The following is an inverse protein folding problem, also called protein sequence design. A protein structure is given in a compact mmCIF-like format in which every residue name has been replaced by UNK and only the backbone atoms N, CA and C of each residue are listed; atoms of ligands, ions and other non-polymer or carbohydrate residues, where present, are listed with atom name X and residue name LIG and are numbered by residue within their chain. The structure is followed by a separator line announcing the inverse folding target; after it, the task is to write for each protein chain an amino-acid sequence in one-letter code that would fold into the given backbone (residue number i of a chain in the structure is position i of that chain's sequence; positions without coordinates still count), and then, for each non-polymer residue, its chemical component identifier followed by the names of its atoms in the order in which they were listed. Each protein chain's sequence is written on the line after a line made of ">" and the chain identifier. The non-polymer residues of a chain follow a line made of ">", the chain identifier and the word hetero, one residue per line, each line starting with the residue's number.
data_IF_417923951164
#
_entry.id   IF_417923951164
#
_cell.length_a   1.000
_cell.length_b   1.000
_cell.length_c   1.000
_cell.angle_alpha   90.00
_cell.angle_beta   90.00
_cell.angle_gamma   90.00
#
_symmetry.space_group_name_H-M   'P 1'
#
loop_
_entity.id
_entity.type
_entity.pdbx_description
1 polymer ?
#
# COMPACT_ATOMS: atom_id res chain seq x y z
N UNK A 1 -4.53 9.04 7.52
CA UNK A 1 -3.88 8.01 6.36
C UNK A 1 -4.48 7.86 4.89
N UNK A 2 -4.75 8.66 3.98
CA UNK A 2 -5.87 8.50 2.65
C UNK A 2 -5.04 7.38 2.28
N UNK A 3 -5.92 6.21 2.28
CA UNK A 3 -5.13 5.01 1.54
C UNK A 3 -5.60 4.85 -0.20
N UNK A 4 -6.57 5.57 -0.61
CA UNK A 4 -6.93 5.53 -2.44
C UNK A 4 -5.93 5.68 -3.43
N UNK A 5 -4.61 4.49 -3.40
CA UNK A 5 -3.90 4.67 -4.41
C UNK A 5 -5.26 3.90 -5.94
N UNK A 6 -5.00 4.63 -6.68
CA UNK A 6 -5.76 4.58 -7.89
C UNK A 6 -4.52 4.38 -8.91
N UNK A 7 -4.85 3.10 -9.48
CA UNK A 7 -4.16 2.76 -10.81
C UNK A 7 -4.85 2.54 -12.30
N UNK A 8 -4.12 2.51 -13.00
CA UNK A 8 -4.94 2.14 -14.68
C UNK A 8 -3.80 0.70 -14.79
N UNK A 9 -4.69 -0.33 -14.80
CA UNK A 9 -3.86 -1.57 -15.69
C UNK A 9 -4.97 -1.63 -17.02
N UNK A 10 -4.17 -2.31 -17.96
CA UNK A 10 -4.45 -3.02 -19.58
C UNK A 10 -4.52 -4.03 -19.36
N UNK A 11 -5.23 -4.68 -20.29
CA UNK A 11 -5.63 -6.28 -20.16
C UNK A 11 -6.57 -6.75 -21.55
N UNK A 12 -6.42 -7.26 -22.49
CA UNK A 12 -7.10 -7.58 -23.20
C UNK A 12 -8.17 -6.70 -24.33
N UNK A 13 -7.32 -5.48 -24.08
CA UNK A 13 -7.73 -4.13 -24.86
C UNK A 13 -9.21 -3.74 -24.15
N UNK A 14 -9.24 -3.74 -22.90
CA UNK A 14 -9.55 -3.38 -21.81
C UNK A 14 -8.47 -2.40 -20.22
N UNK A 15 -9.41 -1.39 -20.30
CA UNK A 15 -8.42 -0.73 -19.07
C UNK A 15 -9.66 -1.11 -17.83
N UNK A 16 -8.64 -0.99 -17.09
CA UNK A 16 -9.66 -1.15 -15.06
C UNK A 16 -8.63 -0.72 -14.07
N UNK A 17 -9.44 0.21 -13.70
CA UNK A 17 -9.38 0.80 -12.53
C UNK A 17 -9.17 0.30 -11.57
N UNK A 18 -7.94 -0.18 -10.80
CA UNK A 18 -7.20 -0.82 -9.88
C UNK A 18 -7.52 0.69 -8.54
N UNK A 19 -8.45 0.42 -7.45
CA UNK A 19 -8.25 1.06 -6.08
C UNK A 19 -7.66 0.28 -5.14
N UNK A 20 -6.50 0.71 -4.47
CA UNK A 20 -6.56 0.03 -2.85
C UNK A 20 -7.86 0.80 -1.99
N UNK A 21 -8.16 0.04 -1.56
CA UNK A 21 -8.89 0.65 -0.53
C UNK A 21 -9.72 -0.08 0.59
N UNK A 22 -9.89 0.04 1.75
CA UNK A 22 -10.78 -1.13 2.71
C UNK A 22 -11.33 -2.17 2.32
N UNK A 23 -12.20 -2.01 1.38
CA UNK A 23 -12.98 -3.07 0.64
C UNK A 23 -11.72 -3.98 0.06
N UNK A 24 -10.76 -3.57 -0.69
CA UNK A 24 -9.73 -4.50 -1.37
C UNK A 24 -9.19 -4.84 0.09
N UNK A 25 -8.87 -4.68 0.91
CA UNK A 25 -7.84 -5.46 1.85
C UNK A 25 -8.90 -6.66 2.45
N UNK A 26 -10.40 -5.98 2.66
CA UNK A 26 -11.31 -7.08 3.69
C UNK A 26 -11.04 -8.59 2.27
N UNK A 27 -10.98 -8.06 1.01
CA UNK A 27 -11.02 -9.03 -0.19
C UNK A 27 -9.78 -10.14 -0.01
N UNK A 28 -8.48 -9.20 0.55
CA UNK A 28 -7.45 -9.63 0.39
C UNK A 28 -7.22 -10.69 1.67
N UNK A 29 -7.74 -10.35 2.77
CA UNK A 29 -7.60 -10.69 4.09
C UNK A 29 -8.77 -12.07 3.27
N UNK A 30 -9.91 -12.56 3.06
CA UNK A 30 -11.10 -13.22 2.91
C UNK A 30 -10.31 -14.37 2.10
N UNK A 31 -9.63 -13.77 0.73
CA UNK A 31 -8.52 -14.88 0.23
C UNK A 31 -6.97 -15.16 0.77
N UNK A 32 -6.35 -14.52 1.06
CA UNK A 32 -5.49 -15.25 2.18
C UNK A 32 -5.29 -15.68 3.40
N UNK A 33 -5.76 -15.27 4.05
CA UNK A 33 -6.36 -15.38 5.93
C UNK A 33 -5.09 -14.56 6.46
N UNK A 34 -4.88 -13.65 5.56
CA UNK A 34 -4.03 -12.72 6.09
C UNK A 34 -4.24 -11.24 6.46
N UNK A 35 -3.67 -10.58 7.19
CA UNK A 35 -4.04 -9.07 8.00
C UNK A 35 -3.69 -8.37 6.79
N UNK A 36 -4.55 -7.54 6.51
CA UNK A 36 -4.45 -6.72 5.36
C UNK A 36 -3.81 -5.63 5.59
N UNK A 37 -3.56 -5.26 7.21
CA UNK A 37 -2.95 -3.98 7.55
C UNK A 37 -1.32 -4.45 7.81
N UNK A 38 -1.09 -5.37 7.59
CA UNK A 38 -0.05 -6.13 7.92
C UNK A 38 0.78 -6.11 6.43
N UNK A 39 0.07 -6.61 5.18
CA UNK A 39 0.50 -6.39 3.38
C UNK A 39 0.31 -5.10 3.85
N UNK A 40 0.21 -4.40 3.72
CA UNK A 40 0.15 -2.51 3.62
C UNK A 40 1.19 -2.16 4.29
N UNK A 41 2.06 -2.40 5.46
CA UNK A 41 2.67 -2.20 5.88
C UNK A 41 4.00 -2.88 5.20
N UNK A 42 4.07 -4.69 5.08
CA UNK A 42 5.13 -5.03 3.48
C UNK A 42 5.15 -4.28 2.16
N UNK A 43 4.16 -3.56 1.97
CA UNK A 43 4.23 -3.10 0.51
C UNK A 43 5.27 -1.67 0.62
N UNK A 44 4.87 -0.56 1.77
CA UNK A 44 5.43 0.55 2.15
C UNK A 44 7.06 0.34 2.52
N UNK A 45 7.45 -0.97 3.40
CA UNK A 45 8.28 -0.70 3.61
C UNK A 45 9.20 -1.98 2.58
N UNK A 46 8.97 -2.35 1.04
CA UNK A 46 9.55 -2.32 -0.14
C UNK A 46 9.20 -3.91 -0.28
N UNK A 47 7.95 -4.37 0.38
CA UNK A 47 8.35 -5.98 0.79
C UNK A 47 8.00 -6.87 -0.72
N UNK A 48 7.64 -6.51 -1.79
CA UNK A 48 7.67 -7.07 -3.15
C UNK A 48 9.26 -6.95 -3.96
N UNK A 49 9.94 -5.86 -3.44
CA UNK A 49 11.33 -5.88 -4.29
C UNK A 49 11.99 -6.67 -3.32
N UNK A 50 12.10 -7.31 -1.66
CA UNK A 50 12.93 -7.92 -0.86
C UNK A 50 12.45 -9.31 -1.27
N UNK A 51 10.84 -9.71 -1.39
CA UNK A 51 10.43 -10.86 -2.18
C UNK A 51 9.87 -11.25 -1.17
N UNK A 52 9.25 -10.51 -0.11
CA UNK A 52 8.35 -11.16 1.39
C UNK A 52 7.15 -11.39 1.04
N UNK A 53 6.41 -10.29 0.06
CA UNK A 53 5.20 -10.78 -0.96
C UNK A 53 5.26 -11.42 -1.78
N UNK A 54 4.45 -12.84 -1.49
CA UNK A 54 4.26 -14.01 -2.61
C UNK A 54 3.58 -13.55 -3.83
N UNK A 55 3.43 -14.30 -4.78
CA UNK A 55 2.48 -14.22 -5.79
C UNK A 55 1.16 -14.11 -5.90
N UNK A 56 0.93 -15.26 -5.01
CA UNK A 56 -0.45 -15.58 -4.22
C UNK A 56 -1.13 -14.10 -3.68
N UNK A 57 -0.39 -13.06 -2.80
CA UNK A 57 -0.63 -12.39 -1.72
C UNK A 57 -0.78 -10.87 -2.95
N UNK A 58 0.36 -11.01 -4.08
CA UNK A 58 -0.37 -9.83 -5.04
C UNK A 58 -1.20 -10.10 -6.12
N UNK A 59 -1.52 -11.09 -6.39
CA UNK A 59 -3.24 -11.79 -6.83
C UNK A 59 -4.21 -11.44 -6.26
N UNK A 60 -4.20 -11.56 -5.16
CA UNK A 60 -5.58 -11.57 -3.99
C UNK A 60 -5.39 -9.75 -4.20
N UNK A 61 -4.41 -9.29 -3.71
CA UNK A 61 -4.60 -7.86 -3.88
C UNK A 61 -5.01 -6.98 -4.96
N UNK A 62 -3.84 -7.66 -6.25
CA UNK A 62 -5.43 -7.03 -7.42
C UNK A 62 -6.72 -7.34 -7.72
N UNK A 63 -6.94 -8.92 -7.34
CA UNK A 63 -8.20 -8.72 -7.27
C UNK A 63 -9.14 -8.09 -6.65
N UNK A 64 -8.43 -8.07 -5.20
CA UNK A 64 -9.51 -6.88 -3.97
C UNK A 64 -9.88 -5.20 -4.84
N UNK A 65 -8.63 -5.15 -5.30
CA UNK A 65 -8.71 -3.84 -6.17
C UNK A 65 -9.01 -3.26 -7.40
N UNK A 66 -9.52 -4.48 -7.86
CA UNK A 66 -10.55 -3.96 -9.47
C UNK A 66 -11.75 -4.74 -9.18
N UNK A 67 -11.87 -5.69 -8.05
CA UNK A 67 -13.75 -5.98 -7.55
C UNK A 67 -14.26 -4.90 -7.82
N UNK A 68 -13.75 -3.60 -7.38
CA UNK A 68 -14.28 -2.44 -6.91
C UNK A 68 -14.97 -1.79 -8.78
N UNK A 69 -14.52 -1.63 -9.58
CA UNK A 69 -14.79 -1.30 -11.26
C UNK A 69 -14.69 -2.27 -12.04
N UNK A 70 -15.00 -3.97 -11.70
CA UNK A 70 -15.33 -5.28 -12.57
C UNK A 70 -15.85 -5.82 -11.34
N UNK A 71 -17.06 -5.99 -11.45
CA UNK A 71 -17.63 -6.99 -10.65
C UNK A 71 -17.72 -8.35 -10.59
N UNK A 72 -17.25 -8.91 -12.25
CA UNK A 72 -17.34 -9.88 -12.73
C UNK A 72 -16.18 -10.30 -12.74
N UNK A 73 -14.95 -9.69 -11.94
CA UNK A 73 -13.85 -9.79 -11.87
C UNK A 73 -13.50 -11.46 -10.57
N UNK A 74 -12.45 -12.58 -11.56
CA UNK A 74 -12.16 -13.66 -10.50
C UNK A 74 -10.50 -13.10 -10.44
N UNK A 75 -10.12 -14.15 -9.46
CA UNK A 75 -8.59 -14.52 -9.21
C UNK A 75 -8.27 -14.50 -10.29
N UNK A 76 -8.45 -15.99 -11.23
CA UNK A 76 -8.05 -15.75 -12.42
C UNK A 76 -7.47 -15.24 -13.03
N UNK A 77 -8.64 -14.19 -13.70
CA UNK A 77 -8.60 -12.55 -14.40
C UNK A 77 -7.03 -12.15 -13.56
N UNK A 78 -8.07 -11.89 -12.63
CA UNK A 78 -6.66 -10.91 -11.68
C UNK A 78 -5.33 -11.45 -11.71
N UNK A 79 -5.20 -12.70 -11.94
CA UNK A 79 -3.77 -13.19 -11.92
C UNK A 79 -3.23 -13.30 -13.76
N UNK A 80 -4.13 -12.99 -14.41
CA UNK A 80 -4.00 -13.11 -16.00
C UNK A 80 -3.58 -11.25 -16.08
N UNK A 81 -4.10 -10.33 -15.72
CA UNK A 81 -3.71 -8.93 -15.10
C UNK A 81 -2.54 -8.40 -14.76
N UNK A 82 -2.13 -9.55 -13.62
CA UNK A 82 -1.21 -9.13 -12.99
C UNK A 82 0.29 -9.81 -13.44
N UNK A 83 0.17 -10.77 -14.81
CA UNK A 83 1.24 -11.33 -15.52
C UNK A 83 1.47 -10.35 -16.38
N UNK A 84 0.67 -9.54 -17.35
CA UNK A 84 0.63 -8.85 -18.31
C UNK A 84 1.47 -7.18 -17.49
N UNK A 85 1.25 -7.31 -16.28
CA UNK A 85 0.98 -6.07 -15.79
C UNK A 85 2.39 -6.12 -14.68
N UNK A 86 3.03 -6.86 -14.41
CA UNK A 86 3.61 -6.62 -13.34
C UNK A 86 4.44 -6.01 -13.08
N UNK A 87 5.14 -5.35 -13.81
CA UNK A 87 6.34 -4.22 -13.58
C UNK A 87 5.34 -2.49 -13.16
N UNK A 88 4.25 -2.79 -14.15
CA UNK A 88 3.17 -1.26 -14.60
C UNK A 88 2.95 -1.44 -12.88
N UNK A 89 2.00 -2.42 -12.34
CA UNK A 89 1.59 -2.53 -11.04
C UNK A 89 3.08 -2.62 -9.90
N UNK A 90 3.64 -2.86 -9.69
CA UNK A 90 4.67 -2.44 -8.93
C UNK A 90 5.11 -1.00 -8.89
N UNK A 91 5.42 -0.57 -9.81
CA UNK A 91 5.51 0.82 -10.21
C UNK A 91 4.39 1.93 -9.83
N UNK A 92 3.10 0.94 -9.57
CA UNK A 92 2.11 1.89 -9.58
C UNK A 92 1.78 2.25 -7.71
N UNK A 93 2.03 0.67 -7.32
CA UNK A 93 2.25 0.58 -5.72
C UNK A 93 3.24 2.07 -5.30
N UNK A 94 4.24 1.07 -5.26
CA UNK A 94 5.72 2.67 -5.05
C UNK A 94 4.97 4.03 -4.94
N UNK A 95 4.02 4.30 -6.39
CA UNK A 95 4.41 5.52 -6.16
C UNK A 95 2.49 6.07 -5.35
N UNK A 96 2.03 5.05 -5.31
CA UNK A 96 0.75 5.38 -4.48
C UNK A 96 0.83 5.43 -2.53
N UNK A 97 2.12 4.66 -2.50
CA UNK A 97 2.59 4.55 -1.29
C UNK A 97 3.25 5.85 -1.33
N UNK A 98 3.25 6.44 0.21
CA UNK A 98 4.24 7.82 0.54
C UNK A 98 5.34 7.27 0.62
N UNK A 99 6.35 7.84 0.13
CA UNK A 99 7.85 7.39 0.37
C UNK A 99 8.01 8.12 1.75
N UNK A 100 9.14 7.23 2.55
CA UNK A 100 9.82 7.82 3.63
C UNK A 100 10.83 9.31 3.02
N UNK A 101 10.28 10.41 3.19
CA UNK A 101 10.60 11.66 2.06
C UNK A 101 9.62 12.33 1.98
N UNK A 102 8.17 12.58 1.88
CA UNK A 102 6.91 13.20 1.74
C UNK A 102 6.62 13.78 2.71
N UNK A 103 6.97 13.35 4.22
CA UNK A 103 6.77 14.04 5.45
C UNK A 103 7.61 14.92 6.03
N UNK A 104 6.73 16.37 6.06
CA UNK A 104 7.82 16.94 6.44
C UNK A 104 8.16 16.62 7.59
N UNK A 105 9.87 17.51 7.34
CA UNK A 105 10.18 16.79 8.96
C UNK A 105 9.48 16.41 10.32
N UNK A 106 9.54 16.03 11.14
CA UNK A 106 9.24 16.26 12.25
C UNK A 106 9.47 17.53 12.92
N UNK A 107 9.05 18.95 12.98
CA UNK A 107 9.36 19.87 13.39
C UNK A 107 10.04 19.84 14.84
N UNK A 108 11.42 19.66 15.12
CA UNK A 108 11.65 19.84 16.28
C UNK A 108 10.99 20.71 16.83
N UNK A 109 10.26 20.04 18.30
CA UNK A 109 9.56 21.15 19.16
C UNK A 109 10.79 21.25 20.07
N UNK A 110 10.61 22.77 19.99
CA UNK A 110 11.40 23.44 21.19
C UNK A 110 11.04 23.27 21.88
N UNK A 111 11.78 22.46 22.80
CA UNK A 111 11.03 21.96 24.01
C UNK A 111 11.86 21.09 25.06
N UNK A 112 13.07 21.79 25.07
CA UNK A 112 13.51 21.26 26.26
C UNK A 112 14.87 22.05 26.52
N UNK A 113 14.71 23.52 26.77
CA UNK A 113 15.02 24.50 27.41
C UNK A 113 15.22 23.55 28.86
N UNK A 114 16.32 22.97 29.15
CA UNK A 114 16.78 22.93 30.99
C UNK A 114 16.61 24.53 31.74
N UNK A 115 15.57 24.29 32.41
CA UNK A 115 15.78 25.52 33.31
C UNK A 115 16.80 25.66 34.16
N UNK A 116 17.12 27.29 34.21
CA UNK A 116 18.78 27.38 35.11
C UNK A 116 17.64 27.37 36.50
N UNK A 117 18.37 26.04 37.32
CA UNK A 117 18.37 26.40 38.85
C UNK A 117 18.42 27.61 39.65
N UNK A 118 18.06 28.04 40.27
CA UNK A 118 17.91 29.34 41.01
C UNK A 118 19.11 28.81 41.94
N UNK A 119 20.59 28.94 42.10
CA UNK A 119 21.39 29.06 43.39
C UNK A 119 20.42 29.79 44.68
N UNK A 120 20.10 28.80 45.58
CA UNK A 120 20.02 29.98 47.01
C UNK A 120 20.80 30.08 47.32
N UNK A 121 21.00 31.45 47.50
CA UNK A 121 22.31 31.39 48.28
C UNK A 121 20.96 32.47 49.56
N UNK A 122 21.43 31.97 50.97
CA UNK A 122 21.64 32.38 52.33
C UNK A 122 22.00 31.55 53.68
#
# INVERSE_FOLDING_TARGET
>A
MDLRGIMLLHHEGRDYSMTIDMGALCTFEDVTGKNGFTMLTLLENGGIQKGLIGAREMRALIYGGLKGDAPEMTLEMAGRILDANASAFVAGVNAAMPQEGDLPAPEKRPGNRRRPRKRRAK
#
